data_IF_282477646635
#
_entry.id   IF_282477646635
#
_cell.length_a   1.000
_cell.length_b   1.000
_cell.length_c   1.000
_cell.angle_alpha   90.00
_cell.angle_beta   90.00
_cell.angle_gamma   90.00
#
_symmetry.space_group_name_H-M   'P 1'
#
loop_
_entity.id
_entity.type
_entity.pdbx_description
1 polymer ?
#
# COMPACT_ATOMS: atom_id res chain seq x y z
N UNK A 1 28.95 -1.45 9.65
CA UNK A 1 27.70 -1.22 10.42
C UNK A 1 26.95 -0.97 9.20
N UNK A 2 26.12 -2.52 9.74
CA UNK A 2 24.75 -2.67 8.92
C UNK A 2 23.38 -1.95 9.65
N UNK A 3 23.54 -0.42 9.31
CA UNK A 3 22.30 0.58 9.10
C UNK A 3 21.11 -0.27 8.30
N UNK A 4 20.99 -1.52 8.70
CA UNK A 4 19.45 -1.65 8.39
C UNK A 4 18.18 -0.90 8.57
N UNK A 5 18.27 0.30 8.94
CA UNK A 5 17.07 1.07 9.05
C UNK A 5 16.01 1.19 8.26
N UNK A 6 15.74 0.22 7.27
CA UNK A 6 14.39 0.02 6.62
C UNK A 6 13.23 0.19 6.94
N UNK A 7 12.37 1.17 7.32
CA UNK A 7 11.31 0.90 7.48
C UNK A 7 10.23 0.90 6.61
N UNK A 8 9.16 0.23 7.52
CA UNK A 8 7.94 -0.89 6.77
C UNK A 8 6.63 0.03 7.30
N UNK A 9 5.44 0.16 6.67
CA UNK A 9 4.22 0.78 6.49
C UNK A 9 3.63 0.03 7.59
N UNK A 10 4.01 -1.47 7.94
CA UNK A 10 3.84 -2.55 8.78
C UNK A 10 4.18 -3.32 8.86
N UNK A 11 3.92 -4.24 10.04
CA UNK A 11 4.56 -5.24 10.53
C UNK A 11 4.21 -6.27 9.39
N UNK A 12 5.11 -7.26 8.87
CA UNK A 12 4.82 -8.18 7.95
C UNK A 12 5.38 -9.58 8.64
N UNK A 13 4.36 -10.76 9.08
CA UNK A 13 4.06 -12.46 9.40
C UNK A 13 4.71 -13.17 7.64
N UNK A 14 4.85 -12.55 6.56
CA UNK A 14 5.11 -13.27 5.25
C UNK A 14 4.40 -13.88 4.67
N UNK A 15 2.72 -14.38 5.47
CA UNK A 15 2.12 -15.06 4.49
C UNK A 15 1.40 -15.04 3.19
N UNK A 16 1.24 -13.71 3.15
CA UNK A 16 0.35 -13.07 2.18
C UNK A 16 0.81 -13.03 0.99
N UNK A 17 0.16 -12.56 0.20
CA UNK A 17 0.56 -12.30 -1.57
C UNK A 17 1.81 -11.44 -1.89
N UNK A 18 2.64 -11.41 -2.28
CA UNK A 18 4.08 -10.83 -2.75
C UNK A 18 3.47 -9.75 -4.30
N UNK A 19 4.49 -8.75 -4.12
CA UNK A 19 4.66 -8.18 -5.27
C UNK A 19 4.45 -9.09 -6.63
N UNK A 20 4.39 -9.26 -7.49
CA UNK A 20 4.49 -10.35 -8.95
C UNK A 20 3.58 -11.20 -9.19
N UNK A 21 2.65 -11.80 -7.57
CA UNK A 21 1.97 -12.94 -7.80
C UNK A 21 1.00 -12.27 -9.29
N UNK A 22 0.71 -13.94 -9.59
CA UNK A 22 -0.05 -13.84 -10.79
C UNK A 22 -1.58 -14.39 -10.61
N UNK A 23 -2.60 -14.02 -11.58
CA UNK A 23 -3.48 -14.06 -11.56
C UNK A 23 -3.78 -14.45 -12.85
N UNK A 24 -3.84 -15.35 -13.57
CA UNK A 24 -3.80 -15.13 -15.34
C UNK A 24 -3.18 -14.48 -15.89
N UNK A 25 -3.33 -13.60 -16.70
CA UNK A 25 -2.60 -12.40 -17.09
C UNK A 25 -2.29 -11.40 -16.09
N UNK A 26 -3.33 -11.45 -14.85
CA UNK A 26 -3.13 -10.09 -13.63
C UNK A 26 -1.83 -10.61 -13.28
N UNK A 27 -1.33 -9.67 -12.28
CA UNK A 27 0.11 -8.88 -11.84
C UNK A 27 -0.41 -8.26 -10.61
N UNK A 28 -0.07 -8.98 -9.40
CA UNK A 28 -0.19 -8.34 -7.69
C UNK A 28 0.95 -6.92 -8.22
N UNK A 29 0.16 -6.10 -7.78
CA UNK A 29 0.49 -4.59 -8.12
C UNK A 29 1.07 -4.01 -6.71
N UNK A 30 1.27 -4.95 -5.28
CA UNK A 30 1.36 -4.58 -3.95
C UNK A 30 2.12 -5.46 -3.92
N UNK A 31 2.44 -5.56 -2.54
CA UNK A 31 3.22 -6.19 -1.17
C UNK A 31 1.97 -6.39 -0.08
N UNK A 32 1.42 -7.63 -0.03
CA UNK A 32 0.20 -7.55 1.17
C UNK A 32 1.12 -8.26 2.52
N UNK A 33 1.10 -7.22 3.32
CA UNK A 33 1.46 -7.26 4.79
C UNK A 33 0.79 -7.93 5.45
N UNK A 34 1.22 -9.15 6.00
CA UNK A 34 0.47 -9.54 6.68
C UNK A 34 0.55 -9.25 8.77
N UNK A 35 -0.39 -8.92 9.10
CA UNK A 35 -0.89 -8.12 10.18
C UNK A 35 -2.08 -7.73 10.65
N UNK A 36 -2.77 -8.02 11.98
CA UNK A 36 -4.36 -7.81 11.93
C UNK A 36 -4.57 -6.63 11.69
N UNK A 37 -6.26 -6.70 11.89
CA UNK A 37 -7.00 -5.62 11.92
C UNK A 37 -6.49 -4.85 13.46
N UNK A 38 -6.75 -3.26 12.84
CA UNK A 38 -6.46 -2.12 14.08
C UNK A 38 -4.34 -1.68 14.02
N UNK A 39 -3.49 -2.72 13.33
CA UNK A 39 -2.20 -2.36 13.09
C UNK A 39 -2.12 -1.18 12.36
N UNK A 40 -1.37 -0.05 13.34
CA UNK A 40 -1.05 0.85 12.61
C UNK A 40 -0.28 0.84 11.44
N UNK A 41 -0.99 1.86 10.73
CA UNK A 41 0.14 2.02 9.34
C UNK A 41 0.71 3.51 9.44
N UNK A 42 2.04 3.75 9.24
CA UNK A 42 2.99 4.44 9.33
C UNK A 42 2.96 4.81 7.53
N UNK A 43 3.60 6.50 7.34
CA UNK A 43 4.13 6.62 6.71
C UNK A 43 5.36 6.46 6.22
N UNK A 44 5.84 5.98 5.19
CA UNK A 44 7.35 5.32 5.27
C UNK A 44 7.99 6.36 4.63
N UNK A 45 7.22 7.55 4.32
CA UNK A 45 8.73 8.96 4.10
C UNK A 45 7.78 10.17 4.13
N UNK A 46 8.79 11.11 4.08
CA UNK A 46 7.63 12.68 4.01
C UNK A 46 7.19 12.65 2.51
N UNK A 47 6.09 13.09 2.87
CA UNK A 47 5.06 13.20 1.54
C UNK A 47 3.77 14.31 1.80
N UNK A 48 2.83 13.91 0.65
CA UNK A 48 1.62 14.66 0.80
C UNK A 48 0.42 13.70 0.62
N UNK A 49 -0.84 13.75 0.94
CA UNK A 49 -2.05 12.92 0.74
C UNK A 49 -2.07 13.37 -0.37
N UNK A 50 -2.59 12.75 -1.67
CA UNK A 50 -3.17 13.25 -2.73
C UNK A 50 -4.14 12.53 -3.37
N UNK A 51 -4.51 11.50 -2.11
CA UNK A 51 -6.01 11.26 -2.37
C UNK A 51 -6.44 9.81 -1.06
N UNK A 52 -7.78 9.93 -0.81
CA UNK A 52 -8.28 8.76 0.10
C UNK A 52 -9.88 8.71 -0.16
N UNK A 53 -9.92 7.20 -0.77
CA UNK A 53 -11.38 6.88 -1.09
C UNK A 53 -11.33 5.42 -0.85
N UNK A 54 -12.96 5.26 -0.93
CA UNK A 54 -13.36 4.14 -0.70
C UNK A 54 -13.74 3.56 -2.04
N UNK A 55 -13.05 1.83 -2.35
CA UNK A 55 -13.09 1.26 -3.38
C UNK A 55 -13.57 -0.46 -3.19
N UNK A 56 -14.38 -0.19 -4.27
CA UNK A 56 -15.13 -1.91 -4.26
C UNK A 56 -13.58 -2.92 -4.60
N UNK A 57 -14.13 -3.96 -3.36
CA UNK A 57 -13.27 -5.07 -3.03
C UNK A 57 -11.80 -4.50 -2.23
N UNK A 58 -11.79 -3.45 -2.07
CA UNK A 58 -10.99 -3.19 -0.84
C UNK A 58 -11.63 -3.36 0.72
N UNK A 59 -13.27 -3.84 0.69
CA UNK A 59 -13.29 -3.93 2.65
C UNK A 59 -13.43 -5.95 2.49
N UNK A 60 -13.81 -6.19 1.03
CA UNK A 60 -13.72 -7.46 1.27
C UNK A 60 -13.81 -7.89 -0.37
N UNK A 61 -13.36 -9.23 -0.73
CA UNK A 61 -13.08 -9.51 -2.01
C UNK A 61 -14.41 -10.77 -2.47
N UNK A 62 -15.26 -11.77 -1.64
CA UNK A 62 -16.31 -12.04 -1.66
C UNK A 62 -17.07 -11.81 -0.54
N UNK A 63 -18.56 -11.05 -0.47
CA UNK A 63 -18.69 -10.27 -1.84
C UNK A 63 -17.97 -9.12 -1.34
N UNK A 64 -17.81 -8.63 -2.95
CA UNK A 64 -17.06 -7.08 -2.95
C UNK A 64 -17.41 -6.17 -2.15
N UNK A 65 -17.40 -5.49 -1.20
CA UNK A 65 -17.23 -4.63 -0.22
C UNK A 65 -16.42 -3.36 -0.32
N UNK A 66 -16.97 -2.16 0.05
CA UNK A 66 -16.06 -0.87 -0.38
C UNK A 66 -14.68 -1.11 0.92
N UNK A 67 -13.44 -0.69 0.85
CA UNK A 67 -11.98 -0.39 1.83
C UNK A 67 -11.63 0.50 1.56
N UNK A 68 -10.98 1.42 2.24
CA UNK A 68 -10.06 2.34 2.11
C UNK A 68 -9.15 2.11 0.62
N UNK A 69 -8.33 3.19 0.18
CA UNK A 69 -7.41 3.20 -0.43
C UNK A 69 -6.84 4.45 0.20
N UNK A 70 -5.48 4.81 0.58
CA UNK A 70 -5.08 6.17 0.78
C UNK A 70 -3.69 5.99 0.06
N UNK A 71 -3.32 7.35 -0.85
CA UNK A 71 -2.44 7.58 -2.05
C UNK A 71 -1.49 8.66 -1.34
N UNK A 72 -0.67 8.35 -0.96
CA UNK A 72 0.57 9.48 -0.58
C UNK A 72 1.47 9.24 -1.27
N UNK A 73 1.83 10.74 -2.07
CA UNK A 73 2.85 11.17 -2.95
C UNK A 73 4.03 11.39 -2.08
N UNK A 74 5.10 11.03 -2.62
CA UNK A 74 6.72 11.11 -1.86
C UNK A 74 7.72 11.35 -2.75
N UNK A 75 8.98 11.52 -2.27
CA UNK A 75 10.19 11.65 -3.61
C UNK A 75 11.05 11.01 -2.46
N UNK A 76 11.82 10.30 -3.37
CA UNK A 76 12.46 8.71 -2.97
C UNK A 76 13.90 9.75 -2.81
N UNK A 77 15.46 8.87 -2.06
CA UNK A 77 16.17 9.43 -1.98
C UNK A 77 16.89 9.87 -3.26
N UNK A 78 16.54 10.12 -4.08
CA UNK A 78 17.18 9.97 -5.85
C UNK A 78 16.16 11.17 -5.72
N UNK A 79 15.70 11.18 -5.72
CA UNK A 79 14.87 12.90 -6.11
C UNK A 79 13.69 12.47 -6.93
N UNK A 80 13.02 11.34 -7.06
CA UNK A 80 12.48 10.79 -8.10
C UNK A 80 11.18 10.97 -6.79
N UNK A 81 9.74 11.05 -7.76
CA UNK A 81 8.20 11.09 -7.52
C UNK A 81 7.85 10.10 -7.31
N UNK A 82 7.22 9.19 -6.13
CA UNK A 82 6.41 8.19 -6.59
C UNK A 82 5.25 7.90 -5.66
N UNK A 83 3.96 7.45 -5.67
CA UNK A 83 2.83 6.99 -5.17
C UNK A 83 3.08 6.03 -4.26
N UNK A 84 2.70 6.22 -2.61
CA UNK A 84 2.91 5.12 -2.69
C UNK A 84 0.97 5.15 -2.10
N UNK A 85 0.84 3.33 -1.78
CA UNK A 85 -0.60 2.98 -2.63
C UNK A 85 -0.98 2.42 -0.88
N UNK A 86 -1.20 2.50 -0.16
CA UNK A 86 -2.12 1.81 1.36
C UNK A 86 -3.41 1.61 1.01
N UNK A 87 -3.18 0.23 0.79
CA UNK A 87 -4.67 -0.40 0.92
C UNK A 87 -5.67 -1.15 1.92
N UNK A 88 -6.74 -1.34 1.86
CA UNK A 88 -7.31 -2.07 3.22
C UNK A 88 -6.94 -0.98 4.89
N UNK A 89 -7.04 0.27 4.33
CA UNK A 89 -6.86 0.77 5.68
C UNK A 89 -8.12 2.10 6.05
N UNK A 90 -8.58 1.64 7.23
CA UNK A 90 -8.98 3.27 7.55
C UNK A 90 -8.27 4.62 7.80
N UNK A 91 -8.50 5.57 7.79
CA UNK A 91 -7.83 6.92 7.73
C UNK A 91 -8.69 8.21 7.47
N UNK A 92 -8.38 8.67 8.21
CA UNK A 92 -8.48 10.24 8.55
C UNK A 92 -8.52 11.32 7.92
N UNK A 93 -7.16 11.39 6.73
CA UNK A 93 -6.42 12.04 6.68
C UNK A 93 -6.93 12.29 4.86
N UNK A 94 -6.99 13.85 5.01
CA UNK A 94 -7.52 14.58 3.73
C UNK A 94 -6.42 14.38 2.67
N UNK A 95 -6.91 14.85 1.37
CA UNK A 95 -6.18 15.24 0.08
C UNK A 95 -5.70 16.64 0.61
N UNK A 96 -3.87 16.97 0.44
CA UNK A 96 -2.87 18.59 0.43
C UNK A 96 -2.64 18.15 2.15
N UNK A 97 -3.23 17.24 2.97
CA UNK A 97 -2.38 16.79 4.34
C UNK A 97 -0.98 16.88 4.00
N UNK A 98 0.05 17.03 4.69
CA UNK A 98 1.88 16.85 5.05
C UNK A 98 1.78 15.62 5.82
N UNK A 99 2.35 14.60 5.34
CA UNK A 99 2.63 13.51 6.52
C UNK A 99 4.61 13.70 6.44
N UNK A 100 4.83 13.16 7.82
CA UNK A 100 6.34 13.11 7.75
C UNK A 100 6.51 10.94 8.35
N UNK A 101 8.02 10.79 7.73
CA UNK A 101 8.41 9.57 7.94
C UNK A 101 8.05 9.00 9.36
N UNK A 102 6.84 7.85 9.71
CA UNK A 102 7.05 7.41 10.50
C UNK A 102 5.64 7.97 11.16
N UNK A 103 5.11 8.73 10.73
CA UNK A 103 3.32 9.55 10.87
C UNK A 103 2.69 8.10 10.65
N UNK A 104 2.14 7.63 11.56
CA UNK A 104 0.54 7.17 11.62
C UNK A 104 -0.54 7.92 10.88
N UNK A 105 -0.80 7.19 9.36
CA UNK A 105 -1.81 7.65 8.68
C UNK A 105 -3.09 6.97 8.64
N UNK A 106 -3.25 5.81 9.02
CA UNK A 106 -4.17 5.04 9.36
C UNK A 106 -3.73 3.97 10.11
N UNK A 107 -5.01 2.69 10.11
CA UNK A 107 -5.30 1.18 10.78
C UNK A 107 -5.35 0.47 9.87
N UNK A 108 -5.08 -0.54 9.72
CA UNK A 108 -5.56 -2.20 9.00
C UNK A 108 -7.70 -2.51 9.31
N UNK A 109 -7.84 -2.41 8.46
CA UNK A 109 -9.62 -3.25 8.46
C UNK A 109 -9.73 -4.16 8.46
N UNK A 110 -10.65 -4.75 9.02
CA UNK A 110 -11.33 -6.16 8.50
C UNK A 110 -11.27 -6.49 7.08
N UNK A 111 -10.59 -7.85 6.89
CA UNK A 111 -10.83 -8.31 5.44
C UNK A 111 -11.43 -9.77 5.38
N UNK A 112 -12.44 -9.55 4.46
CA UNK A 112 -12.69 -11.31 4.81
C UNK A 112 -12.66 -11.71 2.99
N UNK A 113 -12.34 -12.85 2.33
CA UNK A 113 -12.80 -13.23 1.27
C UNK A 113 -13.20 -14.65 1.43
N UNK A 114 -14.74 -14.79 1.17
CA UNK A 114 -15.86 -15.09 1.33
C UNK A 114 -15.79 -15.77 3.35
N UNK A 115 -15.31 -16.70 4.29
CA UNK A 115 -15.63 -17.04 5.21
C UNK A 115 -14.38 -16.77 6.06
N UNK A 116 -13.13 -16.67 4.78
CA UNK A 116 -11.62 -16.61 5.46
C UNK A 116 -11.34 -15.20 5.44
N UNK A 117 -11.10 -14.64 7.16
CA UNK A 117 -10.43 -13.67 7.71
C UNK A 117 -9.59 -13.31 7.23
N UNK A 118 -8.60 -12.62 6.88
CA UNK A 118 -7.57 -12.03 6.15
C UNK A 118 -7.30 -10.71 6.17
N UNK A 119 -7.46 -9.75 7.65
CA UNK A 119 -6.88 -8.69 7.70
C UNK A 119 -5.32 -8.40 6.91
N UNK A 120 -5.02 -7.48 6.36
CA UNK A 120 -3.75 -7.00 5.77
C UNK A 120 -3.63 -5.71 5.04
N UNK A 121 -2.68 -5.18 5.36
CA UNK A 121 -1.93 -4.11 4.42
C UNK A 121 -1.63 -4.45 3.04
N UNK A 122 -2.50 -3.93 2.21
CA UNK A 122 -2.08 -4.29 0.78
C UNK A 122 -1.09 -2.81 0.11
N UNK A 123 0.00 -3.15 -0.15
CA UNK A 123 0.84 -2.14 0.03
C UNK A 123 1.65 -1.70 -1.51
N UNK A 124 1.31 -0.72 -1.98
CA UNK A 124 1.94 -0.65 -3.84
C UNK A 124 2.77 0.75 -3.80
N UNK A 125 3.70 0.27 -4.48
CA UNK A 125 4.48 1.67 -5.18
C UNK A 125 4.32 2.27 -6.79
N UNK A 126 4.39 3.13 -6.85
CA UNK A 126 3.60 3.51 -8.24
C UNK A 126 5.00 4.52 -8.48
N UNK A 127 6.02 4.64 -9.56
CA UNK A 127 7.06 5.73 -10.06
C UNK A 127 6.24 6.72 -10.54
N UNK A 128 6.02 7.63 -10.37
CA UNK A 128 4.93 8.83 -11.17
C UNK A 128 4.88 9.98 -10.18
N UNK A 129 4.59 11.02 -10.44
CA UNK A 129 4.17 12.11 -10.32
C UNK A 129 2.67 12.31 -9.81
N UNK A 130 1.80 11.30 -10.53
CA UNK A 130 0.70 11.24 -10.63
C UNK A 130 -0.18 9.65 -10.20
N UNK A 131 -1.35 9.66 -9.64
CA UNK A 131 -2.20 8.53 -8.57
C UNK A 131 -2.51 7.79 -10.29
N UNK A 132 -2.50 6.66 -9.96
CA UNK A 132 -2.48 5.34 -10.77
C UNK A 132 -3.76 5.33 -11.06
N UNK A 133 -3.87 4.97 -12.45
CA UNK A 133 -5.59 4.65 -12.77
C UNK A 133 -6.18 3.04 -11.81
N UNK A 134 -7.27 2.84 -11.48
CA UNK A 134 -7.65 1.74 -11.44
C UNK A 134 -7.69 0.33 -11.89
N UNK A 135 -7.44 -0.91 -11.98
CA UNK A 135 -7.74 -0.89 -10.81
C UNK A 135 -6.40 -1.20 -9.81
N UNK A 136 -5.70 -1.45 -8.39
CA UNK A 136 -5.51 -0.99 -7.47
C UNK A 136 -4.92 -2.12 -6.95
N UNK A 137 -5.31 -3.41 -7.08
CA UNK A 137 -4.95 -4.57 -6.73
C UNK A 137 -4.04 -5.34 -7.49
N UNK A 138 -4.31 -5.60 -8.82
CA UNK A 138 -3.96 -6.16 -10.03
C UNK A 138 -4.07 -5.55 -11.50
N UNK A 139 -3.52 -5.92 -12.13
CA UNK A 139 -3.08 -4.97 -13.10
C UNK A 139 -2.45 -6.40 -14.14
N UNK A 140 -2.69 -5.63 -15.90
CA UNK A 140 -2.39 -6.26 -16.86
C UNK A 140 -0.62 -5.22 -17.37
N UNK A 141 -0.70 -4.35 -17.12
CA UNK A 141 0.35 -3.26 -17.25
C UNK A 141 1.03 -3.32 -15.68
N UNK A 142 2.31 -3.88 -15.92
CA UNK A 142 3.28 -3.43 -14.55
C UNK A 142 4.42 -2.53 -14.60
N UNK A 143 4.62 -1.67 -15.74
CA UNK A 143 5.71 -1.04 -15.99
C UNK A 143 6.11 -0.19 -15.06
N UNK A 144 5.17 0.87 -14.52
CA UNK A 144 5.54 1.92 -13.54
C UNK A 144 5.84 1.16 -11.93
N UNK A 145 4.63 -0.02 -11.75
CA UNK A 145 4.74 -0.69 -10.81
C UNK A 145 6.00 -1.82 -10.00
N UNK A 146 6.48 -1.12 -8.88
CA UNK A 146 7.91 -1.98 -8.63
C UNK A 146 7.63 -2.83 -7.38
N UNK A 147 8.89 -3.42 -7.58
CA UNK A 147 8.28 -4.56 -5.73
C UNK A 147 8.84 -3.15 -4.28
N UNK A 148 7.87 -3.41 -3.94
CA UNK A 148 7.50 -2.70 -2.45
C UNK A 148 8.73 -3.17 -1.44
N UNK A 149 9.18 -4.56 -1.39
CA UNK A 149 10.43 -4.70 -0.35
C UNK A 149 11.41 -4.42 -0.72
N UNK A 150 11.92 -4.39 -2.02
CA UNK A 150 13.00 -3.99 -2.46
C UNK A 150 13.47 -2.43 -2.85
N UNK A 151 12.16 -1.57 -3.16
CA UNK A 151 12.13 -0.19 -3.43
C UNK A 151 12.27 0.37 -1.95
N UNK A 152 11.98 0.20 -0.96
CA UNK A 152 11.92 0.41 0.54
C UNK A 152 13.38 0.55 1.13
N UNK A 153 14.39 -1.26 0.61
CA UNK A 153 15.17 -0.99 0.95
C UNK A 153 16.72 -0.58 0.26
N UNK A 154 16.26 0.29 -0.54
CA UNK A 154 17.10 0.58 -2.08
C UNK A 154 17.10 1.82 -2.29
N UNK A 155 15.52 2.76 -1.49
CA UNK A 155 15.45 4.27 -1.88
C UNK A 155 14.71 5.00 -1.12
N UNK A 156 14.40 4.17 0.03
CA UNK A 156 14.22 5.13 1.55
C UNK A 156 14.90 5.61 2.52
#
# INVERSE_FOLDING_TARGET
MNNNNTIYPAPDKGRYRKFGFKLGNLTHIGHDFDCPEDTPVIAIADGMVVDNKMINGFGSMNPHTNGGVLFIKHIDKNGHYFIGLYGHVKSKLQKGIIVRKGDIIGSIIEFYNSNLYLPHLHFGIYISNEIPQAPYGYTSNIDKWVNPIEFLKTRI
#
